data_IF_623081926797
#
_entry.id   IF_623081926797
#
_cell.length_a   1.000
_cell.length_b   1.000
_cell.length_c   1.000
_cell.angle_alpha   90.00
_cell.angle_beta   90.00
_cell.angle_gamma   90.00
#
_symmetry.space_group_name_H-M   'P 1'
#
loop_
_entity.id
_entity.type
_entity.pdbx_description
1 polymer ?
#
# COMPACT_ATOMS: atom_id res chain seq x y z
N UNK A 1 -24.28 -49.01 -40.61
CA UNK A 1 -22.37 -48.64 -40.34
C UNK A 1 -22.86 -47.06 -40.86
N UNK A 2 -22.72 -46.27 -39.48
CA UNK A 2 -22.09 -44.61 -39.78
C UNK A 2 -22.49 -43.77 -38.11
N UNK A 3 -21.65 -43.59 -37.66
CA UNK A 3 -21.51 -42.17 -37.05
C UNK A 3 -20.26 -41.56 -36.48
N UNK A 4 -19.02 -42.54 -36.53
CA UNK A 4 -17.62 -41.98 -35.97
C UNK A 4 -17.33 -40.70 -36.87
N UNK A 5 -17.54 -40.62 -37.86
CA UNK A 5 -17.42 -39.14 -38.51
C UNK A 5 -18.00 -37.44 -37.68
N UNK A 6 -19.05 -38.05 -37.01
CA UNK A 6 -19.64 -36.73 -36.47
C UNK A 6 -19.49 -36.23 -34.94
N UNK A 7 -18.59 -37.32 -34.25
CA UNK A 7 -17.76 -36.95 -33.44
C UNK A 7 -16.15 -35.95 -33.54
N UNK A 8 -15.61 -36.37 -34.46
CA UNK A 8 -14.63 -35.71 -34.26
C UNK A 8 -14.72 -34.07 -35.32
N UNK A 9 -16.24 -33.78 -35.75
CA UNK A 9 -16.33 -32.52 -35.80
C UNK A 9 -16.48 -31.44 -34.53
N UNK A 10 -17.15 -32.05 -33.67
CA UNK A 10 -17.50 -31.22 -32.47
C UNK A 10 -16.63 -30.77 -31.56
N UNK A 11 -15.48 -32.04 -31.59
CA UNK A 11 -14.13 -31.67 -30.70
C UNK A 11 -13.15 -30.68 -31.79
N UNK A 12 -12.96 -31.04 -32.75
CA UNK A 12 -12.35 -29.43 -33.54
C UNK A 12 -13.03 -28.21 -33.63
N UNK A 13 -14.63 -28.15 -33.62
CA UNK A 13 -15.51 -26.91 -33.61
C UNK A 13 -14.83 -26.20 -32.22
N UNK A 14 -14.87 -27.03 -31.12
CA UNK A 14 -14.64 -26.43 -29.67
C UNK A 14 -13.10 -26.41 -29.42
N UNK A 15 -12.29 -26.90 -30.06
CA UNK A 15 -10.70 -26.55 -29.95
C UNK A 15 -10.57 -25.24 -30.34
N UNK A 16 -11.29 -25.00 -31.59
CA UNK A 16 -11.26 -24.06 -32.67
C UNK A 16 -11.83 -22.51 -31.95
N UNK A 17 -13.06 -22.77 -30.72
CA UNK A 17 -13.51 -21.73 -30.34
C UNK A 17 -12.49 -21.59 -29.20
N UNK A 18 -12.37 -22.31 -28.36
CA UNK A 18 -11.12 -22.22 -26.98
C UNK A 18 -10.01 -21.22 -27.62
N UNK A 19 -9.60 -21.63 -28.74
CA UNK A 19 -8.75 -21.17 -29.12
C UNK A 19 -8.80 -19.37 -29.90
N UNK A 20 -10.15 -19.25 -30.22
CA UNK A 20 -10.94 -18.11 -30.28
C UNK A 20 -10.81 -16.87 -29.69
N UNK A 21 -10.94 -17.43 -28.07
CA UNK A 21 -11.15 -17.17 -27.13
C UNK A 21 -9.99 -16.66 -26.45
N UNK A 22 -8.88 -18.22 -26.31
CA UNK A 22 -7.65 -17.54 -25.87
C UNK A 22 -6.50 -16.23 -26.59
N UNK A 23 -7.33 -15.94 -28.04
CA UNK A 23 -6.68 -15.02 -28.90
C UNK A 23 -7.19 -13.52 -28.41
N UNK A 24 -8.48 -13.61 -28.00
CA UNK A 24 -9.53 -12.48 -27.98
C UNK A 24 -8.64 -12.25 -26.15
N UNK A 25 -8.42 -12.94 -25.31
CA UNK A 25 -8.20 -12.88 -24.03
C UNK A 25 -6.91 -12.09 -23.98
N UNK A 26 -5.58 -12.77 -25.34
CA UNK A 26 -4.09 -12.26 -25.20
C UNK A 26 -4.50 -10.81 -26.04
N UNK A 27 -4.95 -10.46 -26.93
CA UNK A 27 -4.90 -9.13 -27.03
C UNK A 27 -5.91 -8.60 -26.45
N UNK A 28 -6.73 -8.43 -25.54
CA UNK A 28 -7.31 -7.42 -24.53
C UNK A 28 -6.22 -7.16 -23.58
N UNK A 29 -5.53 -8.40 -23.31
CA UNK A 29 -4.72 -8.38 -21.94
C UNK A 29 -3.15 -7.85 -22.54
N UNK A 30 -2.90 -7.81 -24.37
CA UNK A 30 -1.82 -6.78 -24.83
C UNK A 30 -2.50 -5.48 -24.87
N UNK A 31 -3.85 -5.34 -25.37
CA UNK A 31 -4.26 -3.98 -25.04
C UNK A 31 -4.48 -2.93 -23.88
N UNK A 32 -4.78 -3.54 -22.81
CA UNK A 32 -4.35 -2.90 -21.10
C UNK A 32 -2.75 -2.64 -20.89
N UNK A 33 -2.30 -3.71 -20.99
CA UNK A 33 -0.57 -3.22 -21.19
C UNK A 33 -0.19 -2.16 -21.98
N UNK A 34 -0.41 -1.92 -23.03
CA UNK A 34 -0.33 -0.65 -24.22
C UNK A 34 -1.16 0.27 -23.47
N UNK A 35 -2.49 0.49 -23.14
CA UNK A 35 -3.10 1.20 -22.22
C UNK A 35 -2.28 1.88 -21.16
N UNK A 36 -1.70 1.39 -20.26
CA UNK A 36 -1.21 1.55 -19.04
C UNK A 36 0.43 1.88 -19.52
N UNK A 37 1.01 1.30 -20.53
CA UNK A 37 2.16 1.99 -20.85
C UNK A 37 2.45 3.40 -21.81
N UNK A 38 1.14 3.61 -22.79
CA UNK A 38 1.18 5.20 -22.89
C UNK A 38 0.14 5.83 -21.49
N UNK A 39 -0.24 5.61 -20.57
CA UNK A 39 -0.38 6.24 -19.64
C UNK A 39 0.48 6.68 -18.79
N UNK A 40 1.82 5.89 -18.44
CA UNK A 40 2.67 6.05 -18.16
C UNK A 40 3.29 7.09 -18.44
N UNK A 41 3.71 6.89 -20.01
CA UNK A 41 4.64 7.86 -20.91
C UNK A 41 3.87 9.05 -21.04
N UNK A 42 2.55 9.25 -20.59
CA UNK A 42 1.87 10.74 -20.80
C UNK A 42 2.67 11.43 -19.06
N UNK A 43 2.20 10.60 -17.99
CA UNK A 43 2.91 11.23 -16.45
C UNK A 43 4.03 11.84 -17.14
N UNK A 44 4.75 11.01 -17.50
CA UNK A 44 6.57 11.36 -17.57
C UNK A 44 6.91 12.24 -18.52
N UNK A 45 6.09 12.88 -19.86
CA UNK A 45 5.79 14.12 -20.37
C UNK A 45 5.26 15.29 -19.72
N UNK A 46 4.37 14.82 -18.63
CA UNK A 46 3.79 15.57 -17.78
C UNK A 46 4.97 16.39 -16.49
N UNK A 47 5.30 15.30 -16.24
CA UNK A 47 6.83 15.51 -15.12
C UNK A 47 7.91 16.54 -15.96
N UNK A 48 7.93 16.41 -17.49
CA UNK A 48 9.09 16.95 -17.61
C UNK A 48 8.76 18.36 -18.23
N UNK A 49 7.30 18.38 -18.63
CA UNK A 49 6.78 19.87 -19.05
C UNK A 49 7.33 20.54 -17.93
N UNK A 50 6.38 19.99 -16.70
CA UNK A 50 6.45 20.80 -15.60
C UNK A 50 7.76 21.88 -15.21
N UNK A 51 9.25 20.42 -15.42
CA UNK A 51 9.86 20.77 -15.14
C UNK A 51 11.41 21.69 -16.31
N UNK A 52 10.66 21.59 -17.54
CA UNK A 52 10.63 22.97 -18.51
C UNK A 52 10.01 23.97 -18.14
N UNK A 53 8.93 24.36 -17.52
CA UNK A 53 8.67 25.63 -17.10
C UNK A 53 8.89 26.01 -16.15
N UNK A 54 9.59 24.98 -14.84
CA UNK A 54 10.59 25.80 -14.03
C UNK A 54 11.62 26.03 -14.51
N UNK A 55 12.48 25.75 -15.62
CA UNK A 55 13.78 25.90 -16.46
C UNK A 55 13.27 27.22 -17.03
N UNK A 56 11.98 27.78 -17.01
CA UNK A 56 12.24 28.53 -17.92
C UNK A 56 11.26 30.03 -16.96
N UNK A 57 10.84 29.89 -16.32
CA UNK A 57 10.72 30.77 -14.86
C UNK A 57 12.20 31.07 -14.54
N UNK A 58 13.11 30.35 -14.33
CA UNK A 58 14.81 30.46 -13.65
C UNK A 58 15.08 31.45 -15.14
N UNK A 59 15.62 30.92 -16.33
CA UNK A 59 15.65 31.38 -17.07
C UNK A 59 14.71 32.87 -17.49
N UNK A 60 13.74 33.35 -17.02
CA UNK A 60 13.35 34.55 -17.59
C UNK A 60 13.98 35.54 -15.54
N UNK A 61 14.14 35.00 -14.67
CA UNK A 61 14.34 35.35 -13.46
C UNK A 61 16.02 36.05 -14.09
N UNK A 62 16.54 34.85 -14.51
CA UNK A 62 18.37 35.33 -14.84
C UNK A 62 18.06 36.53 -15.58
N UNK A 63 17.47 36.29 -16.77
CA UNK A 63 16.94 37.48 -17.81
C UNK A 63 16.70 38.62 -17.64
N UNK A 64 15.86 38.88 -16.19
CA UNK A 64 15.38 40.07 -15.29
C UNK A 64 16.48 40.66 -14.49
N UNK A 65 17.05 39.77 -14.02
CA UNK A 65 18.21 40.32 -13.34
C UNK A 65 19.74 40.30 -13.89
N UNK A 66 19.90 40.09 -15.09
CA UNK A 66 20.76 39.62 -15.95
C UNK A 66 20.78 40.13 -17.25
N UNK A 67 20.23 41.02 -17.91
CA UNK A 67 19.78 41.22 -19.08
C UNK A 67 20.46 41.11 -20.01
N UNK A 68 21.66 40.47 -20.82
CA UNK A 68 22.57 39.77 -20.93
C UNK A 68 22.31 38.47 -21.69
N UNK A 69 22.01 37.46 -20.49
CA UNK A 69 21.60 35.77 -20.67
C UNK A 69 20.34 36.34 -21.44
N UNK A 70 19.97 35.03 -22.32
CA UNK A 70 19.00 34.25 -23.51
C UNK A 70 19.59 33.08 -23.33
N UNK A 71 18.08 32.14 -22.50
CA UNK A 71 18.20 31.27 -22.55
C UNK A 71 16.95 30.67 -23.19
N UNK A 72 16.83 29.71 -24.11
CA UNK A 72 15.59 28.98 -24.78
C UNK A 72 15.28 28.23 -24.14
N UNK A 73 14.37 27.43 -22.84
CA UNK A 73 13.39 26.59 -23.29
C UNK A 73 12.17 26.02 -23.97
N UNK A 74 12.41 24.36 -24.68
CA UNK A 74 11.43 24.05 -25.58
C UNK A 74 10.40 24.02 -25.21
N UNK A 75 9.14 23.53 -26.24
CA UNK A 75 8.04 22.69 -25.27
C UNK A 75 7.98 21.79 -26.32
N UNK A 76 7.74 20.20 -25.62
CA UNK A 76 7.52 19.42 -26.79
C UNK A 76 5.56 19.23 -26.46
N UNK A 77 5.08 18.99 -27.47
CA UNK A 77 3.45 18.97 -27.68
C UNK A 77 3.13 17.58 -28.18
N UNK A 78 2.59 16.82 -27.64
CA UNK A 78 1.88 16.02 -28.32
C UNK A 78 0.67 15.92 -28.63
N UNK A 79 0.37 14.77 -29.36
CA UNK A 79 -1.48 14.59 -29.71
C UNK A 79 -2.01 14.18 -29.04
N UNK A 80 -3.14 14.13 -28.66
CA UNK A 80 -4.43 12.83 -27.38
C UNK A 80 -4.03 11.65 -28.34
N UNK A 81 -3.77 11.21 -29.41
CA UNK A 81 -4.08 9.57 -30.08
C UNK A 81 -2.29 9.46 -30.20
N UNK A 82 -1.68 9.99 -29.55
CA UNK A 82 -0.12 9.81 -29.85
C UNK A 82 -0.17 8.09 -29.24
N UNK A 83 0.72 7.23 -30.42
CA UNK A 83 1.19 5.84 -30.33
C UNK A 83 2.05 5.76 -28.53
N UNK A 84 2.32 4.72 -28.17
CA UNK A 84 3.28 4.77 -27.67
C UNK A 84 4.85 4.74 -27.97
N UNK A 85 5.10 4.42 -28.78
CA UNK A 85 6.50 4.82 -29.49
C UNK A 85 6.78 6.64 -29.80
N UNK A 86 5.50 7.11 -30.25
CA UNK A 86 5.72 8.70 -30.54
C UNK A 86 5.56 9.12 -29.13
N UNK A 87 5.09 8.71 -27.89
CA UNK A 87 5.12 8.99 -26.70
C UNK A 87 6.66 8.94 -26.03
N UNK A 88 7.01 7.73 -26.29
CA UNK A 88 8.84 7.31 -25.91
C UNK A 88 9.67 8.04 -26.40
N UNK A 89 9.41 8.82 -27.92
CA UNK A 89 10.37 9.17 -28.89
C UNK A 89 10.48 11.07 -27.99
N UNK A 90 8.51 11.16 -27.85
CA UNK A 90 8.51 12.64 -27.09
C UNK A 90 9.21 12.99 -26.06
N UNK A 91 9.37 11.98 -25.19
CA UNK A 91 9.93 11.91 -23.57
C UNK A 91 11.27 12.12 -24.07
N UNK A 92 11.88 11.01 -25.04
CA UNK A 92 13.40 11.09 -25.16
C UNK A 92 13.44 12.51 -25.38
N UNK A 93 12.85 13.12 -26.47
CA UNK A 93 12.93 14.92 -26.79
C UNK A 93 13.04 15.50 -25.84
N UNK A 94 12.45 15.72 -24.92
CA UNK A 94 11.88 16.60 -23.56
C UNK A 94 12.83 16.45 -23.13
N UNK A 95 13.55 15.14 -22.85
CA UNK A 95 14.68 14.89 -21.14
C UNK A 95 15.83 15.09 -21.92
N UNK A 96 16.47 15.73 -23.57
CA UNK A 96 17.39 15.88 -24.04
C UNK A 96 17.50 17.57 -24.14
N UNK A 97 15.98 18.06 -24.20
CA UNK A 97 15.99 19.28 -24.34
C UNK A 97 16.00 20.31 -22.94
N UNK A 98 15.56 19.22 -21.80
CA UNK A 98 15.66 20.09 -20.85
C UNK A 98 17.31 19.90 -19.87
N UNK A 99 17.79 18.89 -20.20
CA UNK A 99 19.10 18.71 -19.73
C UNK A 99 20.45 19.74 -20.46
N UNK A 100 19.82 20.15 -21.67
CA UNK A 100 20.66 21.19 -22.80
C UNK A 100 20.46 22.59 -21.83
N UNK A 101 18.98 22.71 -22.01
CA UNK A 101 18.64 24.27 -20.90
C UNK A 101 18.79 24.12 -19.96
N UNK A 102 19.03 22.96 -18.79
CA UNK A 102 20.17 23.14 -17.87
C UNK A 102 21.55 23.24 -18.03
N UNK A 103 22.24 22.99 -18.62
CA UNK A 103 23.53 23.12 -19.16
C UNK A 103 23.77 24.77 -19.76
N UNK A 104 22.39 25.40 -20.64
CA UNK A 104 23.04 26.63 -21.07
C UNK A 104 22.77 26.94 -20.18
N UNK A 105 22.27 27.43 -18.84
CA UNK A 105 21.35 27.82 -17.84
C UNK A 105 22.98 28.13 -17.20
N UNK A 106 23.34 26.84 -16.29
CA UNK A 106 24.26 26.70 -15.69
C UNK A 106 25.74 27.53 -16.09
N UNK A 107 25.70 27.50 -17.75
CA UNK A 107 26.84 28.19 -18.31
C UNK A 107 26.52 29.69 -18.05
N UNK A 108 25.21 30.22 -18.08
CA UNK A 108 24.73 31.47 -18.20
C UNK A 108 24.64 32.04 -16.66
N UNK A 109 24.53 31.22 -15.54
CA UNK A 109 24.68 31.75 -14.44
C UNK A 109 25.98 31.95 -14.04
N UNK A 110 27.08 31.29 -14.49
CA UNK A 110 28.35 31.28 -14.52
C UNK A 110 29.28 32.59 -15.38
N UNK A 111 28.47 32.66 -16.52
CA UNK A 111 28.92 34.03 -17.23
C UNK A 111 28.40 34.84 -16.44
N UNK A 112 27.21 35.02 -15.75
CA UNK A 112 26.51 36.36 -15.40
C UNK A 112 27.63 36.86 -14.14
N UNK A 113 27.85 35.67 -13.28
CA UNK A 113 28.87 35.78 -12.36
C UNK A 113 29.84 36.17 -12.71
N UNK A 114 30.81 35.63 -13.54
CA UNK A 114 31.92 35.88 -13.85
C UNK A 114 32.32 37.50 -14.32
N UNK A 115 30.86 38.10 -15.16
CA UNK A 115 30.78 39.02 -15.60
C UNK A 115 30.58 40.14 -14.51
N UNK A 116 30.10 39.99 -13.45
CA UNK A 116 29.76 40.96 -12.24
C UNK A 116 31.31 40.90 -11.26
N UNK A 117 31.20 39.89 -11.74
CA UNK A 117 33.14 39.58 -11.01
C UNK A 117 34.19 40.90 -11.92
N UNK A 118 34.21 40.69 -12.91
CA UNK A 118 34.86 41.19 -13.81
C UNK A 118 34.25 42.84 -13.93
N UNK A 119 33.17 42.64 -13.89
CA UNK A 119 32.35 44.05 -13.66
C UNK A 119 33.00 45.35 -12.64
N UNK A 120 33.17 44.11 -11.25
CA UNK A 120 33.60 44.71 -9.88
C UNK A 120 35.24 45.12 -10.26
N UNK A 121 35.52 44.43 -11.21
CA UNK A 121 36.98 44.46 -11.33
C UNK A 121 37.46 45.45 -12.15
N UNK A 122 37.01 45.95 -13.06
CA UNK A 122 36.77 46.76 -14.09
C UNK A 122 36.03 47.94 -13.71
N UNK A 123 34.49 47.89 -12.72
CA UNK A 123 34.75 49.21 -12.58
C UNK A 123 35.10 49.93 -12.37
N UNK A 124 35.25 51.36 -13.48
CA UNK A 124 36.20 52.73 -13.21
C UNK A 124 35.69 53.21 -11.88
N UNK A 125 37.29 53.17 -11.41
CA UNK A 125 37.64 53.98 -10.29
C UNK A 125 36.53 55.08 -10.16
N UNK A 126 35.60 55.10 -9.34
CA UNK A 126 34.07 55.55 -9.68
C UNK A 126 34.51 57.07 -9.80
N UNK A 127 33.82 57.45 -10.95
CA UNK A 127 34.69 59.09 -11.63
C UNK A 127 34.95 60.19 -10.47
N UNK A 128 36.44 60.27 -10.07
CA UNK A 128 36.23 60.75 -8.93
C UNK A 128 35.38 62.43 -9.70
N UNK A 129 34.76 62.63 -8.58
CA UNK A 129 33.63 63.73 -8.54
C UNK A 129 34.48 65.18 -8.68
N UNK A 130 33.73 65.75 -10.12
CA UNK A 130 34.08 66.56 -10.99
C UNK A 130 35.34 67.53 -10.25
N UNK A 131 36.48 67.10 -10.34
CA UNK A 131 37.89 67.63 -9.44
C UNK A 131 37.43 69.36 -9.20
N UNK A 132 36.91 69.65 -7.87
CA UNK A 132 36.63 70.96 -7.59
C UNK A 132 38.45 71.01 -7.43
N UNK A 133 39.13 71.89 -8.19
CA UNK A 133 40.47 72.60 -8.20
C UNK A 133 40.41 72.81 -6.63
N UNK A 134 41.72 71.90 -5.76
CA UNK A 134 41.99 72.41 -4.51
C UNK A 134 42.09 70.98 -3.59
N UNK A 135 40.84 70.01 -3.82
CA UNK A 135 40.62 68.80 -3.32
C UNK A 135 42.15 68.11 -2.92
N UNK A 136 42.16 67.61 -1.77
CA UNK A 136 43.21 66.96 -1.68
C UNK A 136 43.23 65.38 -1.33
N UNK A 137 44.31 64.38 -1.30
CA UNK A 137 43.85 62.97 -1.83
C UNK A 137 43.13 62.45 -0.14
N UNK A 138 43.47 63.19 0.77
CA UNK A 138 42.85 63.04 2.55
C UNK A 138 41.23 63.27 1.86
N UNK A 139 40.91 64.25 1.43
CA UNK A 139 39.60 64.70 1.37
C UNK A 139 38.88 63.92 0.49
N UNK A 140 39.35 62.74 -0.54
CA UNK A 140 38.63 61.73 -1.01
C UNK A 140 38.58 60.78 -0.49
N UNK A 141 39.76 60.55 0.06
CA UNK A 141 39.87 59.53 1.25
C UNK A 141 38.26 59.31 2.24
N UNK A 142 37.96 60.43 2.53
CA UNK A 142 36.94 60.66 3.61
C UNK A 142 35.56 61.43 2.68
N UNK A 143 34.96 61.34 2.09
CA UNK A 143 34.18 61.35 1.09
C UNK A 143 34.04 59.99 0.39
N UNK A 144 34.88 59.08 0.17
CA UNK A 144 35.20 57.84 -0.17
C UNK A 144 34.01 56.76 0.64
N UNK A 145 34.53 56.88 2.15
CA UNK A 145 34.87 56.43 3.38
C UNK A 145 32.68 56.85 3.97
N UNK A 146 32.70 57.92 3.55
CA UNK A 146 31.31 58.31 3.79
C UNK A 146 30.28 57.89 3.55
N UNK A 147 30.73 57.92 1.51
CA UNK A 147 30.07 56.88 0.81
C UNK A 147 29.44 55.46 0.89
N UNK A 148 30.39 54.90 1.29
CA UNK A 148 30.68 53.46 1.76
C UNK A 148 29.56 53.04 2.98
N UNK A 149 29.46 53.99 3.86
CA UNK A 149 29.34 54.12 4.90
C UNK A 149 27.51 54.05 4.89
N UNK A 150 27.38 55.22 4.15
CA UNK A 150 25.46 55.46 3.36
C UNK A 150 25.60 53.97 2.68
N UNK A 151 26.32 53.68 1.95
CA UNK A 151 25.69 52.45 0.55
C UNK A 151 25.43 51.02 1.78
N UNK A 152 26.52 51.45 2.94
CA UNK A 152 26.12 49.99 3.45
C UNK A 152 24.82 50.30 4.66
N UNK A 153 24.57 51.32 5.29
CA UNK A 153 23.22 51.62 5.77
C UNK A 153 21.88 51.58 5.08
N UNK A 154 22.13 52.22 4.26
CA UNK A 154 20.91 51.53 2.91
C UNK A 154 20.84 49.75 2.52
N UNK A 155 21.53 49.11 2.20
CA UNK A 155 22.00 47.72 2.39
C UNK A 155 21.24 47.36 3.77
N UNK A 156 21.86 47.66 4.86
CA UNK A 156 21.24 47.10 5.89
C UNK A 156 19.66 47.49 6.17
N UNK A 157 19.28 48.92 5.89
CA UNK A 157 17.99 48.93 5.91
C UNK A 157 17.30 48.13 5.21
N UNK A 158 17.52 47.90 3.94
CA UNK A 158 16.49 46.96 2.59
C UNK A 158 16.55 45.34 3.17
N UNK A 159 17.77 45.14 3.77
CA UNK A 159 17.93 43.50 4.71
C UNK A 159 17.17 42.86 5.65
N UNK A 160 17.15 44.46 6.80
CA UNK A 160 16.50 44.58 8.11
C UNK A 160 14.96 43.86 7.34
N UNK A 161 14.25 45.20 6.86
CA UNK A 161 12.98 45.36 6.36
C UNK A 161 12.79 43.93 5.58
N UNK A 162 13.59 43.36 4.76
CA UNK A 162 13.44 42.14 3.85
C UNK A 162 13.53 40.47 5.11
N UNK A 163 14.26 40.98 5.94
CA UNK A 163 14.33 39.79 6.90
C UNK A 163 12.71 39.62 8.19
N UNK A 164 12.45 41.01 8.19
CA UNK A 164 10.80 41.21 8.85
C UNK A 164 10.00 40.91 7.89
N UNK A 165 9.92 40.97 6.89
CA UNK A 165 8.68 40.57 5.96
C UNK A 165 8.99 39.66 5.69
N UNK A 166 9.68 38.08 5.79
CA UNK A 166 9.97 37.44 5.73
C UNK A 166 9.85 36.36 7.39
N UNK A 167 10.51 36.50 8.44
CA UNK A 167 9.69 36.20 9.28
C UNK A 167 8.50 36.49 9.84
N UNK A 168 7.38 37.78 9.37
CA UNK A 168 6.47 37.73 9.74
C UNK A 168 5.41 36.82 9.06
N UNK A 169 5.84 36.27 7.90
CA UNK A 169 5.04 35.25 7.02
C UNK A 169 5.09 34.42 7.10
N UNK A 170 6.68 33.55 7.49
CA UNK A 170 7.13 32.49 8.02
C UNK A 170 7.27 31.72 9.26
N UNK A 171 6.96 32.33 10.11
CA UNK A 171 7.55 32.41 11.70
C UNK A 171 6.26 31.51 12.24
N UNK A 172 5.15 31.56 12.05
CA UNK A 172 4.06 30.67 12.39
C UNK A 172 3.97 29.14 11.89
N UNK A 173 5.21 28.96 10.94
CA UNK A 173 5.51 27.73 10.13
C UNK A 173 6.68 26.95 10.33
N UNK A 174 7.54 28.17 10.94
CA UNK A 174 9.01 27.36 11.74
C UNK A 174 8.73 26.46 12.96
N UNK A 175 9.53 25.60 12.49
CA UNK A 175 9.91 24.78 14.31
C UNK A 175 10.33 25.76 15.78
N UNK A 176 9.23 25.43 16.95
CA UNK A 176 9.51 26.50 17.84
C UNK A 176 11.01 26.51 18.36
N UNK A 177 11.89 25.35 18.21
CA UNK A 177 12.93 24.93 18.78
C UNK A 177 14.17 26.07 17.86
N UNK A 178 13.79 26.34 16.59
CA UNK A 178 14.21 27.37 15.74
C UNK A 178 14.31 28.39 15.92
N UNK A 179 13.31 28.97 16.51
CA UNK A 179 13.35 30.30 17.01
C UNK A 179 14.30 31.37 17.48
N UNK A 180 15.13 31.24 18.48
CA UNK A 180 16.01 31.74 19.13
C UNK A 180 16.94 31.88 18.07
N UNK A 181 17.56 31.04 17.60
CA UNK A 181 18.88 31.06 16.21
C UNK A 181 18.26 32.16 15.45
N UNK A 182 17.12 32.02 14.59
CA UNK A 182 16.27 32.63 13.49
C UNK A 182 16.38 34.16 14.21
N UNK A 183 16.34 34.64 15.25
CA UNK A 183 16.23 35.79 16.15
C UNK A 183 17.70 36.37 16.08
N UNK A 184 18.77 35.35 16.72
CA UNK A 184 20.02 35.64 16.24
C UNK A 184 20.79 36.07 15.06
N UNK A 185 20.25 35.52 14.15
CA UNK A 185 20.54 35.74 12.50
C UNK A 185 19.62 36.87 12.27
N UNK A 186 18.51 37.43 12.75
CA UNK A 186 17.92 38.71 12.26
C UNK A 186 19.14 39.82 12.91
N UNK A 187 19.53 40.04 14.52
CA UNK A 187 20.18 40.30 14.82
C UNK A 187 21.75 40.35 14.60
N UNK A 188 22.09 40.00 13.66
CA UNK A 188 23.65 39.65 12.84
C UNK A 188 23.15 40.61 11.81
N UNK A 189 22.28 41.33 11.20
CA UNK A 189 21.80 42.33 10.18
C UNK A 189 22.24 43.46 10.70
N UNK A 190 21.90 43.76 11.89
CA UNK A 190 22.03 44.55 12.64
C UNK A 190 23.45 45.11 13.03
N UNK A 191 24.20 44.36 13.12
CA UNK A 191 25.66 44.34 13.51
C UNK A 191 26.76 44.29 12.56
N UNK A 192 26.47 43.38 10.91
CA UNK A 192 27.01 43.29 10.02
C UNK A 192 28.72 44.37 9.41
N UNK A 193 29.63 44.00 9.52
CA UNK A 193 30.61 45.61 9.46
C UNK A 193 30.69 45.89 8.22
N UNK A 194 30.13 44.88 7.03
CA UNK A 194 30.23 45.16 5.72
C UNK A 194 28.75 44.66 4.74
N UNK A 195 28.38 45.30 3.71
CA UNK A 195 27.77 45.14 2.87
C UNK A 195 27.38 43.60 2.10
N UNK A 196 28.62 42.99 2.27
CA UNK A 196 28.49 41.64 1.78
C UNK A 196 28.57 40.82 3.00
N UNK A 197 28.63 41.32 3.83
CA UNK A 197 28.16 40.36 5.00
C UNK A 197 27.03 40.89 5.79
N UNK A 198 25.98 41.55 5.34
CA UNK A 198 24.98 41.77 6.03
C UNK A 198 24.16 40.86 4.38
N UNK A 199 24.10 40.34 3.55
CA UNK A 199 24.04 39.82 2.35
C UNK A 199 23.84 38.35 2.49
N UNK A 200 25.04 38.28 3.39
CA UNK A 200 25.32 36.54 3.52
C UNK A 200 24.48 36.40 4.70
N UNK A 201 24.54 36.94 6.01
CA UNK A 201 23.31 37.48 6.97
C UNK A 201 22.06 36.94 6.47
N UNK A 202 21.95 38.19 5.72
CA UNK A 202 20.03 37.94 4.66
C UNK A 202 20.26 36.49 4.07
N UNK A 203 21.01 35.91 3.73
CA UNK A 203 20.94 34.39 2.95
C UNK A 203 20.85 33.61 3.78
N UNK A 204 21.92 33.67 5.03
CA UNK A 204 21.94 32.74 6.33
C UNK A 204 20.37 32.53 6.88
N UNK A 205 19.45 33.90 6.79
CA UNK A 205 18.82 33.99 7.53
C UNK A 205 17.28 33.21 6.87
N UNK A 206 17.37 33.45 5.26
CA UNK A 206 16.67 32.46 4.60
C UNK A 206 16.58 31.37 4.65
N UNK A 207 17.92 30.73 4.45
CA UNK A 207 17.95 29.33 4.73
C UNK A 207 17.25 28.50 5.96
N UNK A 208 18.01 29.46 6.84
CA UNK A 208 17.28 28.91 8.18
C UNK A 208 16.17 29.41 8.27
N UNK A 209 15.19 29.77 8.36
CA UNK A 209 13.86 29.88 7.96
C UNK A 209 13.15 28.70 7.05
N UNK A 210 13.80 28.19 5.81
CA UNK A 210 13.39 26.85 4.85
C UNK A 210 13.35 25.90 5.77
N UNK A 211 14.67 25.99 6.41
CA UNK A 211 14.87 24.39 7.16
C UNK A 211 14.24 24.66 8.74
N UNK A 212 13.63 25.37 8.90
CA UNK A 212 13.33 25.19 9.95
C UNK A 212 11.28 24.80 9.59
N UNK A 213 11.03 25.23 8.48
CA UNK A 213 9.68 25.05 7.86
C UNK A 213 9.70 23.84 7.59
N UNK A 214 10.64 23.25 7.08
CA UNK A 214 10.93 21.88 6.47
C UNK A 214 10.74 20.70 7.81
N UNK A 215 11.71 21.36 8.36
CA UNK A 215 11.55 20.24 10.04
C UNK A 215 10.03 20.36 10.42
N UNK A 216 9.62 21.22 10.50
CA UNK A 216 8.21 21.07 11.17
C UNK A 216 7.35 20.88 10.36
N UNK A 217 7.14 20.67 8.74
CA UNK A 217 5.93 19.92 7.76
C UNK A 217 6.95 18.34 8.43
N UNK A 218 7.77 18.14 7.99
CA UNK A 218 8.28 16.57 8.57
C UNK A 218 7.29 15.93 9.97
N UNK A 219 7.76 16.87 10.95
CA UNK A 219 6.94 17.00 12.16
C UNK A 219 5.53 16.61 12.17
N UNK A 220 5.16 17.45 11.57
CA UNK A 220 3.63 17.15 11.44
C UNK A 220 3.18 15.96 11.17
N UNK A 221 3.74 15.78 9.42
CA UNK A 221 3.33 14.51 8.79
C UNK A 221 3.82 13.53 9.57
N UNK A 222 5.04 13.58 10.45
CA UNK A 222 4.63 12.26 11.37
C UNK A 222 4.12 12.16 12.38
N UNK A 223 3.43 13.59 12.68
CA UNK A 223 2.43 13.21 13.55
C UNK A 223 1.29 13.08 13.01
N UNK A 224 0.74 13.51 12.00
CA UNK A 224 -0.39 12.92 11.44
C UNK A 224 -0.21 11.49 11.37
N UNK A 225 0.85 10.82 10.77
CA UNK A 225 0.56 9.08 10.66
C UNK A 225 0.95 8.50 11.54
N UNK A 226 1.13 8.54 13.10
CA UNK A 226 1.08 8.16 14.32
C UNK A 226 -0.35 8.22 14.34
N UNK A 227 -1.21 9.25 13.92
CA UNK A 227 -2.83 9.45 14.58
C UNK A 227 -2.97 8.48 13.67
N UNK A 228 -3.17 8.57 12.50
CA UNK A 228 -3.52 7.58 11.40
C UNK A 228 -3.11 6.25 11.65
N UNK A 229 -1.80 5.85 12.42
CA UNK A 229 -2.09 4.69 12.43
C UNK A 229 -2.84 3.71 14.23
N UNK A 230 -2.57 4.84 14.49
CA UNK A 230 -3.34 4.85 15.93
C UNK A 230 -4.94 3.97 16.09
N UNK A 231 -4.94 4.91 14.90
CA UNK A 231 -6.60 4.90 14.40
C UNK A 231 -6.86 3.34 13.94
N UNK A 232 -6.35 3.51 12.94
CA UNK A 232 -5.93 1.94 12.10
C UNK A 232 -5.96 1.15 13.37
N UNK A 233 -5.15 1.00 14.50
CA UNK A 233 -4.87 -0.18 14.96
C UNK A 233 -5.95 0.12 16.68
N UNK A 234 -7.32 0.84 16.69
CA UNK A 234 -8.02 0.63 17.57
C UNK A 234 -9.36 -1.28 16.88
N UNK A 235 -9.00 -0.63 15.59
CA UNK A 235 -9.78 -2.01 14.67
C UNK A 235 -9.34 -3.72 15.01
N UNK A 236 -7.79 -3.50 15.78
CA UNK A 236 -7.23 -4.72 16.04
C UNK A 236 -7.88 -5.43 17.31
N UNK A 237 -7.16 -6.63 18.03
CA UNK A 237 -7.35 -7.29 19.27
C UNK A 237 -7.61 -6.35 20.25
N UNK A 238 -7.90 -6.34 21.47
CA UNK A 238 -7.48 -5.42 22.51
C UNK A 238 -6.20 -5.47 22.73
N UNK A 239 -5.65 -6.78 23.47
CA UNK A 239 -4.20 -7.01 23.74
C UNK A 239 -3.27 -6.43 22.87
N UNK A 240 -3.53 -6.24 21.72
CA UNK A 240 -2.37 -6.31 20.41
C UNK A 240 -2.71 -4.71 20.10
N UNK A 241 -4.09 -3.96 20.54
CA UNK A 241 -4.09 -2.79 20.30
C UNK A 241 -3.63 -1.51 21.50
N UNK A 242 -3.50 -2.27 22.82
CA UNK A 242 -3.03 -1.53 23.86
C UNK A 242 -1.66 -1.65 23.55
N UNK A 243 -0.38 -2.39 23.08
CA UNK A 243 0.42 -2.77 22.81
C UNK A 243 0.90 -1.98 21.60
N UNK A 244 -0.10 -1.73 20.45
CA UNK A 244 0.65 -1.06 19.32
C UNK A 244 0.72 0.07 19.32
N UNK A 245 -0.34 0.73 19.96
CA UNK A 245 -0.72 2.27 20.83
C UNK A 245 0.11 2.50 21.46
N UNK A 246 0.89 1.96 22.38
CA UNK A 246 1.91 2.22 23.21
C UNK A 246 3.53 2.51 22.24
N UNK A 247 3.53 1.40 21.64
CA UNK A 247 4.25 1.33 20.48
C UNK A 247 4.43 2.88 19.52
N UNK A 248 3.39 3.03 19.02
CA UNK A 248 3.50 4.19 18.04
C UNK A 248 3.12 5.52 18.58
N UNK A 249 2.98 5.40 20.01
CA UNK A 249 3.17 6.78 20.63
C UNK A 249 5.05 6.82 21.50
N UNK A 250 5.51 5.95 21.43
CA UNK A 250 6.95 5.87 21.52
C UNK A 250 7.84 6.17 20.29
N UNK A 251 7.24 5.42 19.26
CA UNK A 251 7.81 5.52 18.24
C UNK A 251 8.57 6.59 17.51
N UNK A 252 9.82 7.17 17.30
CA UNK A 252 10.31 8.20 16.23
C UNK A 252 9.78 7.81 14.96
N UNK A 253 9.80 6.77 14.42
CA UNK A 253 9.73 6.60 12.78
C UNK A 253 8.29 5.65 13.01
N UNK A 254 7.71 6.33 13.04
CA UNK A 254 6.01 5.16 13.26
C UNK A 254 5.95 4.31 12.16
N UNK A 255 6.02 4.68 10.81
CA UNK A 255 5.95 4.32 9.44
C UNK A 255 6.59 2.95 9.35
N UNK A 256 8.14 2.69 10.08
CA UNK A 256 7.89 1.36 10.53
C UNK A 256 7.50 0.61 11.25
N UNK A 257 6.27 0.91 12.07
CA UNK A 257 5.38 -0.02 11.94
C UNK A 257 3.97 -0.38 11.38
N UNK A 258 4.11 0.52 10.53
CA UNK A 258 3.02 0.11 9.53
C UNK A 258 2.17 -1.49 9.00
N UNK A 259 3.37 -2.32 8.80
CA UNK A 259 3.11 -3.73 8.27
C UNK A 259 2.70 -4.28 9.75
N UNK A 260 2.89 -3.92 10.68
CA UNK A 260 2.46 -4.75 12.13
C UNK A 260 1.23 -4.67 12.14
N UNK A 261 0.74 -3.20 12.02
CA UNK A 261 -0.44 -2.59 12.25
C UNK A 261 -1.59 -3.11 11.25
N UNK A 262 -1.17 -3.50 10.35
CA UNK A 262 -1.44 -3.73 8.87
C UNK A 262 -2.24 -5.32 9.37
N UNK A 263 -1.11 -6.06 9.32
CA UNK A 263 -1.33 -7.28 9.78
C UNK A 263 -2.26 -7.63 11.18
N UNK A 264 -2.15 -6.78 12.33
CA UNK A 264 -3.03 -7.20 13.50
C UNK A 264 -4.22 -6.60 13.26
N UNK A 265 -4.36 -5.76 12.34
CA UNK A 265 -5.89 -5.46 11.89
C UNK A 265 -6.29 -6.17 11.11
N UNK A 266 -5.85 -6.85 10.20
CA UNK A 266 -6.32 -8.02 9.41
C UNK A 266 -6.10 -9.64 10.00
N UNK A 267 -5.63 -9.89 10.74
CA UNK A 267 -6.10 -10.83 11.52
C UNK A 267 -7.24 -10.61 12.66
N UNK A 268 -7.21 -9.20 13.18
CA UNK A 268 -8.96 -9.03 14.08
C UNK A 268 -10.12 -9.01 12.93
N UNK A 269 -10.08 -8.86 11.67
CA UNK A 269 -10.99 -9.01 10.44
C UNK A 269 -10.97 -10.18 10.53
N UNK A 270 -10.18 -10.92 9.82
CA UNK A 270 -10.48 -12.57 9.48
C UNK A 270 -10.95 -12.86 10.60
N UNK A 271 -10.76 -12.49 11.99
CA UNK A 271 -11.29 -13.61 13.31
C UNK A 271 -12.69 -12.95 13.42
N UNK A 272 -13.29 -11.94 13.32
CA UNK A 272 -14.73 -11.25 13.30
C UNK A 272 -15.79 -11.71 12.12
N UNK A 273 -14.73 -12.47 10.72
CA UNK A 273 -15.34 -12.31 9.76
C UNK A 273 -15.87 -13.86 9.86
N UNK A 274 -14.85 -14.78 10.61
CA UNK A 274 -14.57 -16.02 10.00
C UNK A 274 -15.49 -16.91 10.50
N UNK A 275 -16.44 -17.06 11.51
CA UNK A 275 -17.94 -17.64 11.31
C UNK A 275 -18.73 -17.05 10.00
N UNK A 276 -18.77 -16.05 10.25
CA UNK A 276 -19.98 -15.94 8.92
C UNK A 276 -19.81 -15.91 7.34
N UNK A 277 -18.40 -16.17 7.28
CA UNK A 277 -17.52 -16.96 5.88
C UNK A 277 -17.40 -18.51 6.01
N UNK A 278 -17.47 -19.05 7.12
CA UNK A 278 -17.92 -20.60 7.18
C UNK A 278 -19.33 -21.00 7.24
N UNK A 279 -19.94 -19.93 7.60
CA UNK A 279 -21.45 -20.33 6.98
C UNK A 279 -22.01 -19.89 5.65
N UNK A 280 -21.30 -18.85 5.48
CA UNK A 280 -21.79 -18.65 3.80
C UNK A 280 -21.00 -20.22 3.09
N UNK A 281 -20.25 -20.35 3.34
CA UNK A 281 -19.14 -21.46 2.53
C UNK A 281 -19.90 -22.99 2.67
N UNK A 282 -20.53 -23.31 4.04
CA UNK A 282 -21.31 -24.04 4.24
C UNK A 282 -22.91 -23.88 3.61
N UNK A 283 -23.12 -22.74 3.63
CA UNK A 283 -24.48 -22.45 2.91
C UNK A 283 -24.30 -23.18 1.14
N UNK A 284 -22.98 -22.53 0.58
CA UNK A 284 -22.60 -22.61 -1.01
C UNK A 284 -22.20 -24.25 -1.43
N UNK A 285 -21.99 -24.62 -0.09
CA UNK A 285 -21.41 -26.29 -0.46
C UNK A 285 -22.67 -26.71 -0.42
N UNK A 286 -24.00 -26.35 0.28
CA UNK A 286 -25.04 -27.69 0.38
C UNK A 286 -25.83 -27.67 -0.19
N UNK A 287 -26.01 -25.87 -1.48
CA UNK A 287 -26.50 -25.27 -2.45
C UNK A 287 -25.99 -26.94 -3.87
N UNK A 288 -25.02 -27.22 -3.14
CA UNK A 288 -24.05 -28.03 -4.56
C UNK A 288 -24.51 -29.53 -4.56
N UNK A 289 -24.85 -29.80 -3.44
CA UNK A 289 -25.14 -31.38 -2.96
C UNK A 289 -24.26 -31.64 -2.29
N UNK A 290 -23.06 -30.95 -1.90
CA UNK A 290 -21.99 -31.85 -1.25
C UNK A 290 -22.34 -32.25 0.04
N UNK A 291 -21.54 -33.25 0.66
CA UNK A 291 -22.03 -33.93 2.17
C UNK A 291 -20.97 -33.16 3.10
N UNK A 292 -22.12 -31.92 3.26
CA UNK A 292 -21.62 -30.76 4.63
C UNK A 292 -22.01 -31.11 5.77
N UNK A 293 -21.34 -31.95 6.73
CA UNK A 293 -21.96 -32.06 8.17
C UNK A 293 -22.52 -30.87 9.00
N UNK A 294 -23.20 -31.49 10.08
CA UNK A 294 -23.63 -30.11 10.97
C UNK A 294 -22.67 -29.01 11.43
N UNK A 295 -21.52 -29.98 11.88
CA UNK A 295 -20.61 -29.25 12.72
C UNK A 295 -19.35 -28.28 11.65
N UNK A 296 -19.64 -28.32 10.03
CA UNK A 296 -18.83 -28.19 9.00
C UNK A 296 -18.03 -26.45 9.56
N UNK A 297 -19.32 -26.23 9.66
CA UNK A 297 -19.21 -23.80 9.92
C UNK A 297 -18.16 -24.15 11.08
N UNK A 298 -18.79 -24.90 12.53
CA UNK A 298 -18.27 -24.38 13.26
C UNK A 298 -16.40 -25.13 13.50
N UNK A 299 -16.48 -26.08 12.69
CA UNK A 299 -15.03 -26.65 13.04
C UNK A 299 -14.19 -25.42 12.12
N UNK A 300 -14.64 -25.67 10.76
CA UNK A 300 -13.86 -24.44 9.54
C UNK A 300 -13.94 -22.81 10.77
N UNK A 301 -14.42 -22.55 11.55
CA UNK A 301 -14.15 -21.47 12.09
C UNK A 301 -13.32 -21.30 13.00
N UNK A 302 -13.25 -22.67 14.02
CA UNK A 302 -12.47 -22.57 15.35
C UNK A 302 -11.13 -23.40 15.21
N UNK A 303 -11.08 -24.43 13.78
CA UNK A 303 -9.91 -25.35 13.93
C UNK A 303 -9.21 -24.55 12.41
N UNK A 304 -9.84 -23.70 11.55
CA UNK A 304 -9.61 -23.04 10.65
C UNK A 304 -9.47 -24.35 9.14
N UNK A 305 -9.56 -25.65 9.22
CA UNK A 305 -9.80 -26.26 7.94
C UNK A 305 -10.89 -27.48 8.68
N UNK A 306 -11.34 -28.11 7.74
CA UNK A 306 -12.44 -28.56 7.23
C UNK A 306 -12.49 -29.64 5.74
N UNK A 307 -13.13 -30.80 5.50
CA UNK A 307 -12.91 -31.54 4.78
C UNK A 307 -14.38 -32.05 4.48
N UNK A 308 -14.61 -31.67 3.12
CA UNK A 308 -16.44 -32.41 2.81
C UNK A 308 -16.20 -33.22 1.50
N UNK A 309 -16.27 -34.74 1.55
CA UNK A 309 -16.76 -35.10 0.45
C UNK A 309 -17.27 -35.10 -0.66
N UNK A 310 -16.80 -35.46 -2.24
CA UNK A 310 -17.92 -34.70 -3.15
C UNK A 310 -19.18 -35.81 -3.40
N UNK A 311 -19.20 -37.49 -2.65
CA UNK A 311 -20.07 -38.10 -3.03
C UNK A 311 -20.55 -38.51 -1.80
N UNK A 312 -21.81 -38.47 -1.89
CA UNK A 312 -22.27 -40.07 -1.21
C UNK A 312 -21.98 -41.34 -1.55
N UNK A 313 -22.12 -41.85 -0.86
CA UNK A 313 -21.85 -43.63 -0.75
C UNK A 313 -22.83 -43.97 -1.91
N UNK A 314 -22.04 -44.44 -3.52
CA UNK A 314 -23.15 -44.90 -4.04
C UNK A 314 -23.56 -43.82 -5.91
N UNK A 315 -22.73 -42.69 -5.64
CA UNK A 315 -23.17 -42.15 -6.56
C UNK A 315 -22.13 -41.91 -7.91
N UNK A 316 -22.21 -42.35 -8.49
CA UNK A 316 -20.79 -43.00 -10.10
C UNK A 316 -20.93 -41.68 -10.38
N UNK A 317 -20.42 -40.40 -9.58
CA UNK A 317 -19.71 -39.39 -10.69
C UNK A 317 -18.42 -39.74 -11.17
N UNK A 318 -17.14 -39.02 -11.56
CA UNK A 318 -16.09 -38.38 -11.58
C UNK A 318 -15.18 -38.26 -10.09
N UNK A 319 -15.93 -37.75 -9.44
CA UNK A 319 -15.05 -37.34 -8.49
C UNK A 319 -15.31 -38.10 -6.88
N UNK A 320 -15.77 -39.41 -7.42
CA UNK A 320 -16.05 -40.71 -6.23
C UNK A 320 -14.47 -40.68 -5.75
N UNK A 321 -14.42 -40.95 -4.10
CA UNK A 321 -13.30 -41.00 -3.63
C UNK A 321 -12.40 -39.71 -2.93
N UNK A 322 -12.97 -38.83 -3.94
CA UNK A 322 -12.49 -37.32 -3.73
C UNK A 322 -12.95 -36.44 -2.58
N UNK A 323 -12.58 -35.65 -2.17
CA UNK A 323 -12.89 -34.48 -1.58
C UNK A 323 -12.37 -32.97 -1.85
N UNK A 324 -12.90 -32.18 -0.68
CA UNK A 324 -12.85 -30.75 -0.47
C UNK A 324 -12.02 -30.72 0.47
N UNK A 325 -11.36 -29.96 0.60
CA UNK A 325 -10.53 -29.72 1.81
C UNK A 325 -10.36 -28.24 1.41
N UNK A 326 -10.99 -27.13 2.71
CA UNK A 326 -11.10 -25.79 2.74
C UNK A 326 -10.53 -25.53 4.05
N UNK A 327 -9.63 -24.51 4.00
CA UNK A 327 -8.80 -23.76 4.91
C UNK A 327 -8.88 -22.57 4.80
N UNK A 328 -9.25 -21.87 6.07
CA UNK A 328 -9.68 -20.35 6.36
C UNK A 328 -8.39 -20.16 7.43
N UNK A 329 -7.36 -19.08 6.54
CA UNK A 329 -6.37 -18.33 7.60
C UNK A 329 -6.80 -17.47 8.72
N UNK A 330 -6.24 -18.05 9.55
CA UNK A 330 -6.00 -17.43 11.18
C UNK A 330 -5.73 -15.74 11.34
N UNK A 331 -5.02 -15.69 10.14
CA UNK A 331 -4.22 -14.29 10.11
C UNK A 331 -4.44 -13.18 9.47
N UNK A 332 -5.21 -14.06 7.98
CA UNK A 332 -5.56 -13.16 6.73
C UNK A 332 -7.52 -13.69 6.54
N UNK A 333 -7.43 -12.83 5.45
CA UNK A 333 -9.12 -12.84 4.99
C UNK A 333 -9.07 -14.10 3.85
N UNK A 334 -8.14 -15.17 4.04
CA UNK A 334 -7.67 -15.85 2.95
C UNK A 334 -8.44 -17.42 2.83
N UNK A 335 -9.11 -17.76 2.39
CA UNK A 335 -9.68 -19.12 1.62
C UNK A 335 -8.85 -19.65 1.18
N UNK A 336 -8.10 -20.70 1.46
CA UNK A 336 -7.77 -21.73 -0.11
C UNK A 336 -8.60 -23.14 0.49
N UNK A 337 -8.43 -23.90 -0.93
CA UNK A 337 -9.30 -24.74 -1.32
C UNK A 337 -8.33 -26.00 -2.20
N UNK A 338 -8.43 -26.94 -1.58
CA UNK A 338 -7.56 -27.99 -2.49
C UNK A 338 -8.19 -29.31 -2.34
N UNK A 339 -8.34 -29.88 -3.69
CA UNK A 339 -8.92 -31.32 -3.85
C UNK A 339 -8.11 -32.53 -2.90
N UNK A 340 -8.74 -32.72 -2.78
CA UNK A 340 -7.96 -33.81 -1.83
C UNK A 340 -8.22 -35.78 -2.25
N UNK A 341 -7.85 -36.74 -1.76
CA UNK A 341 -7.62 -38.03 -2.06
C UNK A 341 -8.52 -38.63 -0.43
N UNK A 342 -9.60 -39.44 -0.56
CA UNK A 342 -9.92 -40.17 0.56
C UNK A 342 -9.01 -41.42 1.08
N UNK A 343 -9.14 -41.85 1.99
CA UNK A 343 -8.34 -43.97 2.53
C UNK A 343 -8.74 -44.26 1.44
N UNK A 344 -9.98 -44.40 0.90
CA UNK A 344 -10.35 -45.43 0.41
C UNK A 344 -10.59 -45.35 -1.24
N UNK A 345 -10.20 -44.47 -1.75
CA UNK A 345 -9.87 -44.14 -3.04
C UNK A 345 -9.09 -45.20 -4.22
N UNK A 346 -8.10 -45.36 -3.84
CA UNK A 346 -7.24 -46.81 -4.53
C UNK A 346 -8.38 -48.00 -3.82
N UNK A 347 -8.88 -48.07 -3.51
CA UNK A 347 -9.18 -49.42 -3.12
C UNK A 347 -10.24 -50.28 -3.89
N UNK A 348 -10.58 -49.40 -5.40
CA UNK A 348 -12.06 -49.57 -5.73
C UNK A 348 -11.09 -49.65 -7.36
N UNK A 349 -10.10 -50.24 -7.63
CA UNK A 349 -9.36 -50.37 -9.08
C UNK A 349 -8.65 -51.53 -8.73
N UNK A 350 -9.14 -52.33 -8.89
CA UNK A 350 -8.30 -54.08 -9.56
C UNK A 350 -7.27 -53.95 -9.37
N UNK A 351 -6.60 -54.71 -7.90
CA UNK A 351 -5.68 -54.82 -7.42
C UNK A 351 -4.73 -56.20 -7.87
N UNK A 352 -4.96 -56.34 -9.23
CA UNK A 352 -4.38 -57.10 -10.32
C UNK A 352 -4.21 -56.47 -11.80
N UNK A 353 -3.18 -55.41 -12.09
CA UNK A 353 -2.42 -55.19 -12.56
C UNK A 353 -1.25 -54.30 -11.99
N UNK A 354 -0.01 -54.61 -12.15
CA UNK A 354 0.97 -53.72 -11.39
C UNK A 354 1.56 -52.49 -12.76
N UNK A 355 1.90 -51.26 -11.92
CA UNK A 355 2.70 -50.28 -12.67
C UNK A 355 1.55 -49.62 -13.38
N UNK A 356 0.80 -48.81 -12.79
CA UNK A 356 0.24 -47.47 -13.85
C UNK A 356 -0.07 -46.41 -12.57
N UNK A 357 1.16 -45.88 -12.05
CA UNK A 357 1.27 -44.56 -11.42
C UNK A 357 0.92 -43.53 -12.14
N UNK A 358 0.62 -43.86 -13.56
CA UNK A 358 0.43 -42.88 -14.40
C UNK A 358 -1.38 -42.90 -14.61
N UNK A 359 -1.94 -43.64 -14.15
CA UNK A 359 -3.67 -43.42 -14.41
C UNK A 359 -4.03 -43.16 -13.20
N UNK A 360 -3.81 -42.67 -11.92
CA UNK A 360 -4.28 -41.55 -10.76
C UNK A 360 -3.68 -40.41 -11.31
N UNK A 361 -2.87 -40.03 -12.56
CA UNK A 361 -2.72 -38.66 -12.37
C UNK A 361 -3.24 -38.39 -12.80
N UNK A 362 -4.39 -38.81 -14.46
CA UNK A 362 -5.05 -38.43 -14.81
C UNK A 362 -6.49 -37.93 -14.23
N UNK A 363 -6.91 -38.93 -13.68
CA UNK A 363 -8.46 -39.27 -12.40
C UNK A 363 -7.95 -37.87 -12.12
N UNK A 364 -6.76 -37.45 -10.50
CA UNK A 364 -6.44 -36.27 -10.11
C UNK A 364 -6.82 -35.15 -11.06
N UNK A 365 -6.57 -34.80 -12.19
CA UNK A 365 -6.23 -34.14 -13.11
C UNK A 365 -7.67 -33.95 -13.73
N UNK A 366 -8.37 -34.99 -13.99
CA UNK A 366 -10.20 -34.94 -14.21
C UNK A 366 -10.68 -34.05 -12.38
N UNK A 367 -10.89 -34.82 -11.83
CA UNK A 367 -11.07 -34.07 -10.67
C UNK A 367 -10.76 -32.36 -10.06
N UNK A 368 -10.07 -32.07 -10.04
CA UNK A 368 -9.13 -30.89 -10.07
C UNK A 368 -9.62 -29.83 -11.40
N UNK A 369 -9.77 -30.73 -12.88
CA UNK A 369 -10.36 -29.70 -13.54
C UNK A 369 -11.99 -29.81 -13.57
N UNK A 370 -12.30 -30.36 -13.48
CA UNK A 370 -14.03 -30.58 -13.08
C UNK A 370 -14.38 -29.53 -11.48
N UNK A 371 -13.59 -29.66 -10.79
CA UNK A 371 -13.59 -28.65 -9.83
C UNK A 371 -13.64 -27.33 -10.09
N UNK A 372 -12.48 -27.23 -10.15
CA UNK A 372 -12.15 -25.51 -10.88
C UNK A 372 -12.92 -25.06 -12.07
N UNK A 373 -13.00 -25.48 -13.23
CA UNK A 373 -14.11 -24.85 -14.41
C UNK A 373 -15.67 -25.07 -13.76
N UNK A 374 -15.91 -26.37 -12.99
CA UNK A 374 -17.33 -26.31 -13.33
C UNK A 374 -18.12 -26.03 -11.80
N UNK A 375 -17.43 -26.36 -10.84
CA UNK A 375 -18.05 -26.29 -9.11
C UNK A 375 -17.18 -24.79 -8.54
N UNK A 376 -16.32 -24.20 -8.32
CA UNK A 376 -15.80 -23.05 -8.20
C UNK A 376 -16.67 -21.67 -8.24
N UNK A 377 -16.89 -21.66 -9.71
CA UNK A 377 -17.42 -20.32 -10.61
C UNK A 377 -18.87 -20.67 -9.56
N UNK A 378 -19.40 -21.77 -9.44
CA UNK A 378 -20.74 -21.59 -8.62
C UNK A 378 -20.83 -21.50 -7.30
N UNK A 379 -19.87 -22.24 -6.71
CA UNK A 379 -19.44 -21.93 -4.61
C UNK A 379 -19.06 -21.00 -4.67
N UNK A 380 -18.72 -20.07 -5.70
CA UNK A 380 -18.32 -17.86 -5.42
C UNK A 380 -19.56 -17.41 -5.44
N UNK A 381 -20.50 -17.90 -6.62
CA UNK A 381 -21.71 -17.21 -7.27
C UNK A 381 -22.54 -17.38 -5.87
N UNK A 382 -22.38 -18.57 -5.26
CA UNK A 382 -23.63 -18.88 -4.16
C UNK A 382 -22.94 -18.13 -3.10
N UNK A 383 -21.45 -18.25 -2.28
CA UNK A 383 -20.69 -17.35 -1.34
C UNK A 383 -21.30 -16.13 -1.58
N UNK A 384 -21.43 -15.02 -2.51
CA UNK A 384 -21.66 -14.04 -2.72
C UNK A 384 -23.13 -13.85 -2.78
N UNK A 385 -24.62 -14.11 -2.86
CA UNK A 385 -25.56 -14.22 -2.57
C UNK A 385 -25.49 -14.64 -0.87
N UNK A 386 -24.87 -15.69 -0.37
CA UNK A 386 -24.86 -15.39 1.07
C UNK A 386 -24.44 -14.22 1.82
N UNK A 387 -23.71 -12.87 0.83
CA UNK A 387 -23.16 -11.98 1.66
C UNK A 387 -21.32 -11.67 1.95
N UNK A 388 -20.69 -12.82 0.71
CA UNK A 388 -19.60 -13.03 0.80
C UNK A 388 -18.59 -12.74 -0.34
N UNK A 389 -17.84 -11.59 -0.59
CA UNK A 389 -17.15 -11.99 -1.94
C UNK A 389 -15.93 -12.40 -2.25
N UNK A 390 -15.58 -13.51 -3.15
CA UNK A 390 -14.29 -14.34 -2.32
C UNK A 390 -13.83 -13.60 -4.52
N UNK A 391 -12.27 -13.41 -3.86
CA UNK A 391 -11.61 -13.44 -5.00
C UNK A 391 -10.50 -14.18 -5.28
N UNK A 392 -10.99 -14.62 -6.21
CA UNK A 392 -9.94 -15.75 -6.94
C UNK A 392 -8.58 -15.74 -7.21
N UNK A 393 -7.66 -16.36 -6.60
CA UNK A 393 -6.45 -16.67 -6.99
C UNK A 393 -5.79 -18.16 -7.16
N UNK A 394 -5.39 -18.55 -8.43
CA UNK A 394 -4.57 -19.86 -8.18
C UNK A 394 -3.27 -19.53 -7.55
N UNK A 395 -3.13 -20.67 -6.76
CA UNK A 395 -1.79 -21.36 -6.24
C UNK A 395 -1.31 -21.96 -7.03
N UNK A 396 -1.99 -22.88 -7.85
CA UNK A 396 -1.71 -24.09 -9.21
C UNK A 396 -2.53 -24.38 -10.04
N UNK A 397 -2.40 -24.38 -10.96
CA UNK A 397 -2.88 -24.97 -12.26
C UNK A 397 -3.66 -26.39 -11.83
N UNK A 398 -4.58 -27.00 -12.41
CA UNK A 398 -5.13 -28.43 -12.60
C UNK A 398 -3.98 -29.01 -13.27
N UNK A 399 -3.83 -30.42 -12.39
CA UNK A 399 -2.43 -31.14 -13.36
C UNK A 399 -1.38 -31.32 -12.72
N UNK A 400 -0.39 -30.54 -12.37
CA UNK A 400 0.26 -29.40 -12.09
C UNK A 400 0.77 -30.77 -10.75
N UNK A 401 -0.03 -30.76 -9.96
CA UNK A 401 0.21 -32.28 -9.02
C UNK A 401 -0.74 -33.20 -8.45
N UNK A 402 -0.03 -34.03 -8.17
CA UNK A 402 -1.19 -35.42 -7.58
C UNK A 402 -1.94 -34.71 -6.45
N UNK A 403 -3.18 -35.29 -6.61
CA UNK A 403 -4.39 -34.59 -5.37
C UNK A 403 -3.47 -34.91 -3.95
N UNK A 404 -3.31 -34.58 -2.52
CA UNK A 404 -2.67 -35.60 -1.41
C UNK A 404 -4.13 -36.26 -1.05
N UNK A 405 -2.96 -37.11 -0.36
CA UNK A 405 -4.04 -38.66 0.42
C UNK A 405 -3.93 -37.67 1.58
N UNK A 406 -5.30 -37.75 2.29
CA UNK A 406 -5.41 -37.22 4.09
C UNK A 406 -5.60 -38.71 4.39
N UNK A 407 -5.36 -38.94 5.82
CA UNK A 407 -5.16 -39.75 6.47
C UNK A 407 -6.78 -39.99 7.55
N UNK A 408 -7.06 -41.20 7.63
CA UNK A 408 -8.50 -41.64 7.76
C UNK A 408 -8.98 -40.90 9.11
N UNK A 409 -8.20 -40.41 10.00
CA UNK A 409 -8.75 -39.57 11.00
C UNK A 409 -9.33 -37.91 10.68
N UNK A 410 -8.80 -37.59 9.28
CA UNK A 410 -9.29 -35.89 8.75
C UNK A 410 -10.22 -36.20 8.30
N UNK A 411 -10.56 -37.34 7.54
CA UNK A 411 -11.57 -37.66 6.55
C UNK A 411 -13.12 -37.63 7.45
N UNK A 412 -13.90 -36.88 7.03
CA UNK A 412 -15.03 -36.87 7.96
C UNK A 412 -15.80 -38.10 7.56
N UNK A 413 -16.09 -38.82 9.20
CA UNK A 413 -17.00 -39.83 9.14
C UNK A 413 -18.69 -39.61 8.78
N UNK A 414 -18.77 -39.81 7.51
CA UNK A 414 -20.16 -40.11 7.07
C UNK A 414 -21.01 -41.16 8.03
N UNK A 415 -22.00 -40.47 8.90
CA UNK A 415 -22.64 -41.53 9.93
C UNK A 415 -23.36 -42.77 8.37
N UNK A 416 -23.76 -43.92 9.01
CA UNK A 416 -24.29 -44.47 7.86
C UNK A 416 -25.56 -44.35 7.86
N UNK A 417 -26.61 -43.51 6.71
CA UNK A 417 -27.62 -43.50 6.82
C UNK A 417 -28.18 -44.54 6.78
N UNK A 418 -28.81 -44.79 7.94
CA UNK A 418 -30.20 -46.11 8.27
C UNK A 418 -30.96 -46.35 7.29
N UNK A 419 -30.70 -47.08 6.00
CA UNK A 419 -31.88 -47.63 4.92
C UNK A 419 -32.52 -48.68 5.98
N UNK A 420 -33.83 -48.28 5.87
CA UNK A 420 -34.55 -49.75 6.36
C UNK A 420 -34.77 -49.91 7.75
N UNK A 421 -35.83 -49.27 9.03
CA UNK A 421 -36.62 -50.09 10.03
C UNK A 421 -37.82 -49.80 9.51
N UNK A 422 -38.89 -50.65 8.76
CA UNK A 422 -39.90 -50.92 8.55
C UNK A 422 -40.12 -52.36 8.62
N UNK A 423 -40.43 -52.83 10.05
CA UNK A 423 -41.37 -53.91 10.42
C UNK A 423 -41.05 -54.27 12.23
N UNK A 424 -41.92 -53.71 12.87
CA UNK A 424 -42.81 -53.79 14.28
C UNK A 424 -41.96 -54.92 14.82
N UNK A 425 -41.61 -55.03 16.43
CA UNK A 425 -42.07 -55.53 17.35
C UNK A 425 -41.95 -54.84 18.69
N UNK A 426 -43.34 -55.14 19.29
CA UNK A 426 -43.59 -54.36 20.40
C UNK A 426 -42.94 -55.08 21.67
N UNK A 427 -42.25 -54.52 22.36
CA UNK A 427 -42.47 -54.84 24.01
C UNK A 427 -42.10 -53.37 24.84
N UNK A 428 -43.52 -53.24 25.55
CA UNK A 428 -43.73 -52.13 26.45
C UNK A 428 -42.59 -52.33 27.95
N UNK A 429 -42.02 -51.21 27.84
CA UNK A 429 -42.34 -50.86 29.92
C UNK A 429 -41.12 -51.51 30.75
N UNK A 430 -40.92 -50.47 31.54
CA UNK A 430 -40.66 -49.12 31.99
C UNK A 430 -39.84 -48.68 32.43
N UNK A 431 -39.64 -47.09 32.55
CA UNK A 431 -38.91 -46.09 33.22
C UNK A 431 -37.72 -46.78 34.24
N UNK A 432 -36.91 -46.41 34.29
CA UNK A 432 -35.87 -46.16 35.69
C UNK A 432 -35.54 -44.88 35.78
N UNK A 433 -34.99 -43.98 36.82
CA UNK A 433 -34.87 -42.44 36.93
C UNK A 433 -33.36 -42.22 37.30
N UNK A 434 -33.43 -41.17 36.56
CA UNK A 434 -32.12 -39.86 37.39
C UNK A 434 -30.88 -40.30 37.50
N UNK A 435 -29.89 -39.70 37.38
CA UNK A 435 -29.90 -37.85 37.45
C UNK A 435 -28.39 -36.82 37.01
N UNK A 436 -28.38 -35.63 36.72
CA UNK A 436 -27.18 -35.03 36.36
C UNK A 436 -26.99 -34.27 37.54
N UNK A 437 -26.21 -33.49 38.03
CA UNK A 437 -24.73 -34.03 38.56
C UNK A 437 -24.38 -33.17 39.56
N UNK A 438 -23.52 -34.09 40.41
CA UNK A 438 -22.70 -33.63 41.51
C UNK A 438 -21.31 -32.29 41.86
N UNK A 439 -22.12 -31.64 42.35
CA UNK A 439 -20.60 -30.05 43.43
C UNK A 439 -19.71 -31.23 44.16
N UNK A 440 -18.54 -31.17 43.84
CA UNK A 440 -17.94 -30.77 44.87
C UNK A 440 -17.27 -29.75 45.08
N UNK A 441 -17.23 -28.76 46.20
CA UNK A 441 -16.72 -28.52 47.06
C UNK A 441 -14.99 -28.18 47.21
N UNK A 442 -14.87 -26.81 47.02
CA UNK A 442 -14.18 -25.67 48.49
C UNK A 442 -12.94 -26.59 49.21
N UNK A 443 -11.87 -25.52 48.77
CA UNK A 443 -10.54 -26.10 49.95
C UNK A 443 -9.84 -24.77 49.74
N UNK A 444 -10.41 -24.23 51.39
CA UNK A 444 -9.56 -22.94 51.84
C UNK A 444 -8.11 -23.40 51.81
N UNK A 445 -7.61 -21.70 51.38
CA UNK A 445 -6.48 -21.48 51.59
C UNK A 445 -6.23 -19.70 52.28
N UNK A 446 -6.75 -19.68 53.11
CA UNK A 446 -6.36 -18.15 53.54
C UNK A 446 -5.12 -18.10 53.85
N UNK A 447 -4.66 -15.97 53.30
CA UNK A 447 -4.02 -15.54 53.61
C UNK A 447 -3.91 -13.91 53.43
N UNK A 448 -4.57 -13.34 54.26
CA UNK A 448 -4.54 -11.88 54.48
C UNK A 448 -3.32 -11.00 53.94
N UNK A 449 -3.55 -9.82 53.95
CA UNK A 449 -3.04 -8.38 53.40
C UNK A 449 -3.48 -7.46 52.67
N UNK A 450 -4.41 -6.61 52.97
CA UNK A 450 -4.13 -5.68 53.32
C UNK A 450 -3.59 -4.38 52.76
N UNK A 451 -4.36 -3.55 52.21
CA UNK A 451 -4.00 -2.04 51.20
C UNK A 451 -5.41 -1.16 50.58
N UNK A 452 -6.03 -1.04 51.17
CA UNK A 452 -6.46 0.70 51.22
C UNK A 452 -7.13 1.03 49.91
N UNK A 453 -8.44 1.46 50.21
CA UNK A 453 -9.21 2.18 48.87
C UNK A 453 -9.58 3.15 48.93
N UNK A 454 -9.29 4.43 47.59
CA UNK A 454 -10.35 5.51 47.70
C UNK A 454 -10.43 5.67 46.93
N UNK A 455 -11.90 6.52 46.54
CA UNK A 455 -12.28 6.72 45.60
C UNK A 455 -12.64 8.62 45.64
N UNK A 456 -12.19 9.12 44.86
CA UNK A 456 -12.43 10.28 44.73
C UNK A 456 -12.96 10.67 43.07
N UNK A 457 -13.98 11.30 42.99
CA UNK A 457 -14.18 12.73 41.92
C UNK A 457 -14.96 12.10 40.46
N UNK A 458 -16.25 11.27 40.87
CA UNK A 458 -17.32 12.17 39.96
C UNK A 458 -17.57 13.64 39.73
N UNK A 459 -17.32 14.57 38.43
CA UNK A 459 -18.25 16.38 38.70
C UNK A 459 -17.35 16.68 37.88
N UNK A 460 -17.64 17.03 36.40
CA UNK A 460 -18.10 18.52 35.56
C UNK A 460 -18.72 18.35 34.67
N UNK A 461 -19.61 18.67 34.53
CA UNK A 461 -20.68 19.17 33.26
C UNK A 461 -21.27 20.41 34.13
N UNK A 462 -21.13 21.36 33.11
CA UNK A 462 -22.03 22.86 33.67
C UNK A 462 -20.55 23.78 33.65
N UNK A 463 -20.52 24.48 32.50
CA UNK A 463 -20.31 25.47 32.12
C UNK A 463 -19.38 26.47 31.53
N UNK A 464 -19.64 26.51 29.89
CA UNK A 464 -19.80 27.22 28.95
C UNK A 464 -20.39 26.89 27.46
#
# INVERSE_FOLDING_TARGET
>A
MSSSAAYGWTYQDREAERQRLLRVRLAEQAQRAENLRRARLRAQLDELSERASELRGEAGHLRRTHRVVRVEVGTVAVADGASSAELAEAVRLAERQNARAEGELARAVDRAWTALVAEAATAPARPAAPRRRGETPAERAVAARAAAEEHLADVRERAVAGAEALLAREVVRCDPADLPELALLRSALDTAPSAQSVRAAQTDLADGVQRSVERRRLADQRDELRSGLIQLAQDAEPAERDRLTAELAAAAAPETLRPRVARAVAAADAARNRARVAEALAAALRERDYLVGEDFADLLAEDGAAVVPFDAPGGGGPAEGYGLRVVLSRETSAVSTAVVRGPHADAGTNADAGTDAGADGRRDEEVQRWFCDAQLPAIESSARAHGVDLERRHAMLPGLMAAPLLPESAWPRTAPVSADQSSEQSSEQPAEQRPKPAKRRSGNGSGTGSGTVTPYQQERYRER
#
